data_IF_161476771229
#
_entry.id   IF_161476771229
#
_cell.length_a   1.000
_cell.length_b   1.000
_cell.length_c   1.000
_cell.angle_alpha   90.00
_cell.angle_beta   90.00
_cell.angle_gamma   90.00
#
_symmetry.space_group_name_H-M   'P 1'
#
loop_
_entity.id
_entity.type
_entity.pdbx_description
1 polymer ?
#
# COMPACT_ATOMS: atom_id res chain seq x y z
N UNK A 1 -19.68 -6.95 -11.39
CA UNK A 1 -18.50 -6.45 -10.19
C UNK A 1 -17.19 -7.62 -10.44
N UNK A 2 -17.11 -8.85 -10.44
CA UNK A 2 -16.17 -9.49 -10.82
C UNK A 2 -15.37 -8.79 -12.45
N UNK A 3 -16.16 -8.88 -13.47
CA UNK A 3 -15.59 -8.13 -14.90
C UNK A 3 -14.56 -6.61 -14.33
N UNK A 4 -15.64 -5.92 -13.55
CA UNK A 4 -14.92 -4.71 -13.43
C UNK A 4 -13.20 -4.59 -12.16
N UNK A 5 -13.62 -5.13 -11.38
CA UNK A 5 -12.61 -5.56 -10.56
C UNK A 5 -10.98 -6.29 -11.35
N UNK A 6 -11.53 -7.39 -12.31
CA UNK A 6 -10.82 -8.19 -13.25
C UNK A 6 -10.10 -6.83 -14.30
N UNK A 7 -11.22 -5.92 -14.61
CA UNK A 7 -10.22 -4.67 -15.11
C UNK A 7 -9.43 -3.95 -14.44
N UNK A 8 -9.71 -3.33 -13.43
CA UNK A 8 -8.73 -3.04 -12.64
C UNK A 8 -7.72 -3.60 -11.94
N UNK A 9 -7.35 -4.63 -12.06
CA UNK A 9 -6.56 -5.65 -12.02
C UNK A 9 -5.58 -5.65 -12.90
N UNK A 10 -5.95 -6.07 -14.02
CA UNK A 10 -5.25 -5.78 -15.03
C UNK A 10 -5.00 -4.60 -15.11
N UNK A 11 -5.31 -3.58 -15.33
CA UNK A 11 -4.53 -2.04 -15.33
C UNK A 11 -3.51 -1.95 -14.13
N UNK A 12 -3.32 -2.40 -13.00
CA UNK A 12 -2.34 -2.45 -11.97
C UNK A 12 -1.41 -3.86 -12.19
N UNK A 13 -1.73 -4.43 -12.63
CA UNK A 13 -0.90 -5.79 -13.24
C UNK A 13 -0.18 -5.14 -14.31
N UNK A 14 -0.08 -4.59 -15.27
CA UNK A 14 0.06 -3.95 -16.58
C UNK A 14 1.43 -2.56 -15.94
N UNK A 15 0.94 -2.32 -15.07
CA UNK A 15 2.11 -0.82 -14.34
C UNK A 15 2.95 -1.46 -13.90
N UNK A 16 2.77 -2.61 -13.47
CA UNK A 16 3.97 -3.71 -12.10
C UNK A 16 3.55 -3.16 -10.97
N UNK A 17 2.58 -2.54 -9.86
CA UNK A 17 1.98 -2.23 -8.80
C UNK A 17 1.69 -3.15 -7.74
N UNK A 18 2.36 -3.21 -6.48
CA UNK A 18 2.34 -4.16 -6.00
C UNK A 18 0.96 -4.59 -5.12
N UNK A 19 -0.15 -4.49 -6.05
CA UNK A 19 -1.17 -4.22 -4.95
C UNK A 19 -2.47 -4.88 -5.98
N UNK A 20 -3.50 -5.52 -5.63
CA UNK A 20 -4.77 -5.99 -6.11
C UNK A 20 -6.02 -5.55 -5.09
N UNK A 21 -7.00 -5.58 -5.86
CA UNK A 21 -8.28 -5.49 -5.19
C UNK A 21 -8.76 -6.78 -5.34
N UNK A 22 -9.57 -7.95 -4.28
CA UNK A 22 -10.13 -8.61 -4.60
C UNK A 22 -11.73 -8.17 -3.98
N UNK A 23 -12.78 -8.66 -4.47
CA UNK A 23 -14.20 -8.22 -4.39
C UNK A 23 -15.09 -9.39 -3.75
N UNK A 24 -15.87 -9.26 -3.17
CA UNK A 24 -17.61 -9.93 -2.78
C UNK A 24 -18.80 -8.78 -3.12
N UNK A 25 -19.12 -9.31 -4.66
CA UNK A 25 -20.22 -8.42 -5.27
C UNK A 25 -19.39 -6.85 -5.09
N UNK A 26 -19.73 -5.67 -4.61
CA UNK A 26 -19.72 -4.78 -4.37
C UNK A 26 -18.87 -4.01 -3.43
N UNK A 27 -18.87 -5.36 -2.40
CA UNK A 27 -17.55 -5.50 -1.14
C UNK A 27 -15.92 -5.48 -1.56
N UNK A 28 -15.39 -4.60 -1.75
CA UNK A 28 -13.75 -4.81 -2.07
C UNK A 28 -12.55 -4.44 -0.76
N UNK A 29 -11.57 -5.06 -1.25
CA UNK A 29 -10.54 -5.19 -0.33
C UNK A 29 -9.24 -5.38 -0.98
N UNK A 30 -8.51 -4.22 -0.62
CA UNK A 30 -7.06 -4.38 -1.24
C UNK A 30 -6.45 -5.19 0.08
N UNK A 31 -5.60 -5.68 -1.32
CA UNK A 31 -4.41 -6.89 -1.14
C UNK A 31 -2.88 -6.27 -1.74
N UNK A 32 -2.20 -6.53 -0.60
CA UNK A 32 -0.41 -6.46 -1.42
C UNK A 32 -0.11 -7.02 -1.53
N UNK A 33 0.61 -7.22 -2.64
CA UNK A 33 1.40 -8.34 -3.23
C UNK A 33 2.61 -8.22 -2.75
N UNK A 34 3.49 -7.25 -2.12
CA UNK A 34 4.77 -7.28 -1.06
C UNK A 34 4.35 -6.83 0.08
N UNK A 35 5.46 -7.33 0.60
CA UNK A 35 5.49 -7.47 2.63
C UNK A 35 6.27 -5.91 2.30
N UNK A 36 5.54 -4.77 2.92
CA UNK A 36 6.04 -3.42 3.47
C UNK A 36 4.80 -3.20 5.01
N UNK A 37 6.11 -2.61 5.68
CA UNK A 37 5.32 -1.80 6.83
C UNK A 37 4.73 -0.51 6.66
N UNK A 38 4.62 -0.15 5.29
CA UNK A 38 3.77 1.09 5.05
C UNK A 38 2.89 0.73 4.50
N UNK A 39 2.36 -0.37 4.09
CA UNK A 39 1.53 -0.82 3.27
C UNK A 39 0.15 -0.24 3.91
N UNK A 40 0.02 -0.05 4.97
CA UNK A 40 -1.25 1.25 5.50
C UNK A 40 -1.35 2.39 4.87
N UNK A 41 -0.07 3.08 4.56
CA UNK A 41 -0.17 4.57 4.03
C UNK A 41 -1.01 4.62 2.51
N UNK A 42 -1.35 3.21 2.40
CA UNK A 42 -1.90 3.32 1.31
C UNK A 42 -3.19 4.44 0.65
N UNK A 43 -4.15 3.82 2.05
CA UNK A 43 -5.54 4.44 2.23
C UNK A 43 -5.41 6.46 2.39
N UNK A 44 -4.36 6.94 2.71
CA UNK A 44 -3.71 8.31 2.38
C UNK A 44 -3.80 8.40 0.99
N UNK A 45 -3.38 8.01 0.30
CA UNK A 45 -3.11 7.89 -1.73
C UNK A 45 -4.16 7.81 -1.94
N UNK A 46 -4.89 7.03 -1.55
CA UNK A 46 -6.27 6.59 -1.82
C UNK A 46 -7.29 8.15 -1.44
N UNK A 47 -7.55 8.28 -0.33
CA UNK A 47 -8.11 9.84 -0.13
C UNK A 47 -8.03 10.63 -0.76
N UNK A 48 -6.64 10.62 -1.28
CA UNK A 48 -5.98 12.44 -2.08
C UNK A 48 -6.20 12.10 -3.34
N UNK A 49 -6.82 11.32 -3.57
CA UNK A 49 -7.40 10.96 -5.35
C UNK A 49 -8.68 10.95 -4.73
N UNK A 50 -9.49 11.13 -3.66
CA UNK A 50 -10.95 11.32 -3.55
C UNK A 50 -11.31 10.08 -3.23
N UNK A 51 -10.83 8.47 -2.82
CA UNK A 51 -11.58 7.74 -2.77
C UNK A 51 -11.01 7.07 -1.59
N UNK A 52 -12.18 6.89 -0.46
CA UNK A 52 -12.03 6.39 1.05
C UNK A 52 -12.52 5.23 1.16
N UNK A 53 -11.46 4.35 2.39
CA UNK A 53 -11.76 3.54 2.77
C UNK A 53 -12.47 3.10 3.91
N UNK A 54 -12.90 2.02 4.07
CA UNK A 54 -13.79 2.04 5.20
C UNK A 54 -12.63 2.49 6.73
N UNK A 55 -13.34 3.63 7.94
CA UNK A 55 -12.12 3.26 8.33
C UNK A 55 -10.95 2.56 9.54
N UNK A 56 -11.89 1.34 9.71
CA UNK A 56 -11.17 0.62 10.49
C UNK A 56 -9.57 -0.45 10.10
N UNK A 57 -8.91 0.76 9.07
CA UNK A 57 -7.76 -0.04 8.43
C UNK A 57 -7.79 -1.46 7.30
N UNK A 58 -9.03 -2.09 7.52
CA UNK A 58 -9.57 -3.01 7.07
C UNK A 58 -8.86 -2.80 4.94
N UNK A 59 -9.24 -1.85 4.82
CA UNK A 59 -8.69 -1.68 3.26
C UNK A 59 -10.10 -1.90 2.54
N UNK A 60 -11.33 -2.13 3.27
CA UNK A 60 -12.86 -2.28 2.35
C UNK A 60 -13.34 -0.82 1.18
N UNK A 61 -13.40 -0.98 0.11
CA UNK A 61 -14.79 -0.30 -0.40
C UNK A 61 -15.64 -0.69 -0.81
N UNK A 62 -16.81 -0.15 -0.23
CA UNK A 62 -18.06 -0.39 -0.35
C UNK A 62 -18.67 0.52 -1.64
N UNK A 63 -19.17 -0.49 -2.92
CA UNK A 63 -19.47 0.43 -3.81
C UNK A 63 -21.11 0.40 -3.96
N UNK A 64 -21.41 1.67 -4.35
CA UNK A 64 -22.70 1.43 -4.75
C UNK A 64 -22.95 0.66 -6.02
N UNK A 65 -24.41 -0.13 -5.43
CA UNK A 65 -24.86 -0.83 -6.52
C UNK A 65 -25.30 -0.23 -7.96
N UNK A 66 -25.45 1.10 -7.90
CA UNK A 66 -25.65 1.90 -9.33
C UNK A 66 -24.96 2.44 -9.65
N UNK A 67 -23.90 2.59 -9.43
CA UNK A 67 -22.12 2.67 -10.56
C UNK A 67 -22.93 2.12 -11.77
N UNK A 68 -22.55 3.46 -12.08
CA UNK A 68 -22.33 2.68 -13.78
C UNK A 68 -20.97 2.11 -14.25
N UNK A 69 -20.74 1.98 -15.75
CA UNK A 69 -19.40 1.55 -16.36
C UNK A 69 -18.20 2.41 -16.23
N UNK A 70 -19.00 4.18 -16.47
CA UNK A 70 -17.94 5.12 -16.67
C UNK A 70 -17.78 5.79 -15.19
N UNK A 71 -18.76 5.47 -14.47
CA UNK A 71 -18.27 5.98 -12.67
C UNK A 71 -17.04 5.07 -12.25
N UNK A 72 -17.28 3.85 -13.00
CA UNK A 72 -15.74 2.47 -12.24
C UNK A 72 -15.06 2.82 -12.81
N UNK A 73 -14.86 3.33 -13.95
CA UNK A 73 -13.88 3.50 -14.88
C UNK A 73 -13.24 4.55 -14.45
N UNK A 74 -13.47 5.92 -13.63
CA UNK A 74 -13.28 6.66 -12.77
C UNK A 74 -12.69 6.54 -11.77
N UNK A 75 -13.28 5.57 -10.98
CA UNK A 75 -12.56 5.14 -9.70
C UNK A 75 -11.69 3.90 -9.86
N UNK A 76 -11.24 3.09 -11.06
CA UNK A 76 -10.17 2.61 -11.62
C UNK A 76 -9.11 3.58 -11.54
N UNK A 77 -9.20 4.83 -12.45
CA UNK A 77 -8.16 5.40 -12.91
C UNK A 77 -7.81 6.07 -11.81
N UNK A 78 -8.19 6.51 -10.84
CA UNK A 78 -7.82 6.93 -9.14
C UNK A 78 -6.94 6.37 -8.47
N UNK A 79 -7.64 5.36 -8.08
CA UNK A 79 -7.38 3.78 -7.84
C UNK A 79 -5.80 3.95 -8.13
N UNK A 80 -5.39 3.75 -9.47
CA UNK A 80 -4.28 3.27 -10.56
C UNK A 80 -3.52 4.87 -10.03
N UNK A 81 -3.64 6.12 -10.11
CA UNK A 81 -3.15 6.49 -9.84
C UNK A 81 -2.31 7.31 -8.61
N UNK A 82 -2.99 6.62 -7.15
CA UNK A 82 -2.89 6.50 -6.23
C UNK A 82 -1.97 5.74 -5.71
N UNK A 83 -1.62 4.33 -6.46
CA UNK A 83 -1.03 3.25 -6.53
C UNK A 83 0.21 3.79 -7.22
N UNK A 84 0.40 4.57 -8.49
CA UNK A 84 1.21 5.07 -8.82
C UNK A 84 2.25 5.87 -7.96
N UNK A 85 1.85 6.66 -7.41
CA UNK A 85 2.46 7.65 -6.75
C UNK A 85 2.72 7.56 -5.41
N UNK A 86 2.26 6.14 -4.56
CA UNK A 86 3.00 5.54 -3.51
C UNK A 86 4.01 5.30 -3.98
N UNK A 87 3.76 4.54 -5.45
CA UNK A 87 4.76 3.57 -5.32
C UNK A 87 6.09 4.57 -5.92
N UNK A 88 6.05 5.37 -6.45
CA UNK A 88 7.00 6.83 -6.90
C UNK A 88 7.87 7.24 -5.89
N UNK A 89 7.02 7.66 -4.51
CA UNK A 89 7.41 8.03 -3.34
C UNK A 89 8.56 6.70 -2.65
N UNK A 90 8.56 5.61 -3.22
CA UNK A 90 9.46 4.56 -3.11
C UNK A 90 8.69 3.72 -1.54
N UNK A 91 7.79 4.00 -1.04
CA UNK A 91 7.13 3.17 0.19
C UNK A 91 7.39 1.89 -0.45
N UNK A 92 7.29 1.31 -1.42
CA UNK A 92 6.89 0.00 -1.49
C UNK A 92 7.74 -0.60 -2.35
N UNK A 93 9.56 -0.23 -1.77
CA UNK A 93 10.73 -0.80 -2.21
C UNK A 93 10.51 -2.80 -1.94
N UNK A 94 11.38 -3.02 -2.52
CA UNK A 94 11.39 -4.93 -2.67
C UNK A 94 13.10 -5.45 -2.29
N UNK A 95 13.19 -5.84 -1.66
CA UNK A 95 14.19 -6.16 -0.82
C UNK A 95 14.42 -7.96 -0.45
N UNK A 96 15.40 -8.80 -0.67
CA UNK A 96 15.15 -10.47 -0.10
C UNK A 96 14.81 -10.51 1.05
N UNK A 97 15.39 -9.16 1.95
CA UNK A 97 15.70 -9.45 3.05
C UNK A 97 14.38 -9.03 3.92
N UNK A 98 13.16 -8.47 3.71
CA UNK A 98 11.89 -8.13 3.35
C UNK A 98 10.84 -9.05 3.30
N UNK A 99 10.93 -9.54 4.44
CA UNK A 99 9.61 -10.18 5.11
C UNK A 99 8.41 -10.49 5.58
N UNK A 100 7.22 -10.82 5.52
CA UNK A 100 6.26 -10.49 6.92
C UNK A 100 7.03 -10.74 8.24
N UNK A 101 7.84 -11.99 8.29
CA UNK A 101 8.34 -12.49 9.50
C UNK A 101 8.76 -11.42 10.07
N UNK A 102 10.34 -10.94 8.54
CA UNK A 102 11.19 -9.59 9.35
C UNK A 102 10.61 -8.79 9.46
N UNK A 103 9.80 -8.41 9.35
CA UNK A 103 8.70 -7.21 9.70
C UNK A 103 8.20 -6.86 10.58
N UNK A 104 7.79 -8.21 11.29
CA UNK A 104 6.92 -8.35 12.39
C UNK A 104 8.01 -8.28 13.76
N UNK A 105 8.99 -9.05 13.43
CA UNK A 105 10.44 -9.28 14.50
C UNK A 105 11.03 -7.57 14.64
N UNK A 106 10.89 -6.73 13.36
CA UNK A 106 11.39 -5.24 13.39
C UNK A 106 10.38 -4.53 14.40
N UNK A 107 8.81 -4.92 14.45
CA UNK A 107 7.99 -3.83 14.87
C UNK A 107 7.89 -4.58 16.51
N UNK A 108 8.30 -5.62 16.86
CA UNK A 108 8.26 -6.43 17.81
C UNK A 108 9.57 -6.12 18.74
N UNK A 109 10.50 -5.80 18.09
CA UNK A 109 11.48 -5.49 19.07
C UNK A 109 11.79 -3.88 18.84
N UNK A 110 10.68 -3.25 18.16
CA UNK A 110 10.77 -1.86 18.58
C UNK A 110 9.73 -1.58 19.41
N UNK A 111 8.85 -1.94 19.45
CA UNK A 111 7.51 -1.67 20.83
C UNK A 111 8.44 -2.27 22.18
N UNK A 112 9.03 -3.45 22.30
CA UNK A 112 9.80 -3.96 23.11
C UNK A 112 10.66 -2.65 23.71
N UNK A 113 11.54 -2.00 22.56
CA UNK A 113 12.21 -0.99 22.81
C UNK A 113 11.41 -0.16 24.07
N UNK A 114 10.65 0.70 22.67
CA UNK A 114 9.55 1.66 23.79
C UNK A 114 9.82 1.22 25.01
N UNK A 115 8.64 0.13 25.77
CA UNK A 115 8.18 -0.15 26.58
C UNK A 115 9.36 0.18 27.12
N UNK A 116 10.77 -0.70 27.23
CA UNK A 116 11.36 -1.32 28.46
C UNK A 116 13.00 -0.73 27.84
N UNK A 117 13.18 0.58 27.58
CA UNK A 117 14.22 1.26 27.14
C UNK A 117 15.87 1.08 27.85
N UNK A 118 15.67 0.74 28.93
CA UNK A 118 16.77 -0.24 29.76
C UNK A 118 17.09 -1.42 28.93
N UNK A 119 16.61 -2.10 28.61
CA UNK A 119 16.90 -2.85 27.31
C UNK A 119 17.67 -3.02 26.24
N UNK A 120 18.00 -1.66 26.02
CA UNK A 120 17.90 -1.49 24.92
C UNK A 120 19.83 -0.73 24.40
N UNK A 121 20.33 -2.05 24.58
CA UNK A 121 21.84 -1.75 24.79
C UNK A 121 22.44 -1.88 23.16
N UNK A 122 21.64 -2.80 22.05
CA UNK A 122 21.87 -2.56 20.46
C UNK A 122 20.73 -1.72 19.96
N UNK A 123 21.62 -0.59 19.72
CA UNK A 123 20.86 0.03 18.36
C UNK A 123 20.54 -0.69 17.58
N UNK A 124 19.18 -0.85 16.76
CA UNK A 124 19.27 -1.41 15.09
C UNK A 124 19.50 0.29 14.23
N UNK A 125 20.39 0.12 13.48
CA UNK A 125 20.66 1.02 12.70
C UNK A 125 19.60 1.53 12.02
N UNK A 126 19.05 2.73 12.40
CA UNK A 126 18.07 3.41 11.54
C UNK A 126 18.26 3.74 9.64
N UNK A 127 19.38 3.88 9.81
CA UNK A 127 20.44 4.10 8.57
C UNK A 127 19.72 3.54 7.03
N UNK A 128 19.15 2.01 7.33
CA UNK A 128 18.57 1.14 6.33
C UNK A 128 17.01 1.60 5.90
N UNK A 129 16.33 2.35 6.46
CA UNK A 129 14.88 2.73 5.85
C UNK A 129 14.56 3.58 5.27
N UNK A 130 15.86 4.83 4.64
CA UNK A 130 15.50 5.70 3.75
C UNK A 130 15.47 5.46 2.25
N UNK A 131 14.91 5.34 1.89
CA UNK A 131 14.85 5.34 0.22
C UNK A 131 16.12 6.38 -0.84
N UNK A 132 17.19 5.81 -0.88
CA UNK A 132 18.31 6.20 -1.67
C UNK A 132 17.47 7.37 -2.97
N UNK A 133 17.37 8.82 -2.10
CA UNK A 133 16.70 9.41 -3.36
C UNK A 133 17.88 9.61 -4.51
N UNK A 134 17.87 9.03 -5.35
CA UNK A 134 19.27 8.86 -6.22
C UNK A 134 18.43 10.17 -7.39
N UNK A 135 18.39 11.15 -6.75
CA UNK A 135 17.41 12.33 -7.54
C UNK A 135 19.49 13.08 -7.78
N UNK A 136 19.84 12.61 -8.91
CA UNK A 136 20.63 13.37 -9.27
C UNK A 136 20.10 14.16 -10.59
N UNK A 137 20.09 15.48 -10.47
CA UNK A 137 19.36 16.19 -11.36
C UNK A 137 20.71 16.81 -11.57
N UNK A 138 21.12 16.86 -13.16
CA UNK A 138 22.50 16.70 -13.49
C UNK A 138 21.81 17.70 -14.71
N UNK A 139 22.88 18.88 -14.57
CA UNK A 139 23.16 20.04 -15.09
C UNK A 139 22.73 20.83 -16.85
#
# INVERSE_FOLDING_TARGET
>A
WDARIARLNARLQEEKLPVKVANLHTICTVLYLTPSRYNWMFQFYLRDQGLELSWVGSGRMIMSLNFTDAEFEEVTERFVRAARQMSGDGWWWQSAELTATSIKRQLMAEMLHARFPLLSKVQPRLQDIQPRNTGEVAP
#
